data_IF_350699544265
#
_entry.id   IF_350699544265
#
_cell.length_a   1.000
_cell.length_b   1.000
_cell.length_c   1.000
_cell.angle_alpha   90.00
_cell.angle_beta   90.00
_cell.angle_gamma   90.00
#
_symmetry.space_group_name_H-M   'P 1'
#
loop_
_entity.id
_entity.type
_entity.pdbx_description
1 polymer ?
#
# COMPACT_ATOMS: atom_id res chain seq x y z
N UNK A 1 -49.26 5.87 -72.06
CA UNK A 1 -48.36 7.14 -71.18
C UNK A 1 -48.14 5.33 -70.23
N UNK A 2 -46.78 5.16 -70.41
CA UNK A 2 -45.48 5.89 -70.07
C UNK A 2 -45.21 5.93 -68.67
N UNK A 3 -44.04 5.04 -68.42
CA UNK A 3 -43.41 4.84 -66.97
C UNK A 3 -41.92 6.03 -66.78
N UNK A 4 -41.91 6.52 -65.79
CA UNK A 4 -41.18 5.89 -64.66
C UNK A 4 -41.43 5.66 -62.86
N UNK A 5 -40.93 5.17 -62.11
CA UNK A 5 -39.52 5.21 -62.31
C UNK A 5 -39.03 3.79 -60.71
N UNK A 6 -37.92 3.01 -60.89
CA UNK A 6 -37.47 2.05 -59.60
C UNK A 6 -36.74 3.12 -58.41
N UNK A 7 -37.01 2.70 -57.05
CA UNK A 7 -35.72 2.95 -56.32
C UNK A 7 -35.66 2.14 -55.03
N UNK A 8 -34.44 0.91 -55.30
CA UNK A 8 -34.19 0.21 -54.15
C UNK A 8 -33.87 0.66 -53.55
N UNK A 9 -33.74 1.12 -52.16
CA UNK A 9 -32.97 1.38 -51.22
C UNK A 9 -31.87 0.26 -50.64
N UNK A 10 -30.79 0.33 -51.46
CA UNK A 10 -29.93 -0.90 -50.06
C UNK A 10 -28.87 -0.12 -49.44
N UNK A 11 -29.36 -0.19 -48.18
CA UNK A 11 -28.75 -0.03 -47.20
C UNK A 11 -27.49 -1.19 -46.72
N UNK A 12 -26.13 -0.51 -47.73
CA UNK A 12 -25.02 -1.47 -46.97
C UNK A 12 -24.32 -0.82 -45.58
N UNK A 13 -24.71 -1.47 -44.60
CA UNK A 13 -23.73 -0.96 -43.45
C UNK A 13 -22.51 -1.12 -43.34
N UNK A 14 -21.42 -0.57 -43.62
CA UNK A 14 -20.61 -0.59 -43.45
C UNK A 14 -19.90 -1.03 -42.33
N UNK A 15 -19.39 -2.54 -41.90
CA UNK A 15 -19.15 -3.06 -40.81
C UNK A 15 -17.54 -2.65 -40.63
N UNK A 16 -17.07 -1.55 -39.69
CA UNK A 16 -15.91 -1.24 -39.43
C UNK A 16 -15.54 -2.42 -38.10
N UNK A 17 -14.62 -3.14 -38.82
CA UNK A 17 -13.75 -3.68 -37.59
C UNK A 17 -12.57 -3.37 -37.36
N UNK A 18 -12.99 -2.30 -35.74
CA UNK A 18 -11.43 -1.83 -35.61
C UNK A 18 -11.20 -3.18 -34.61
N UNK A 19 -9.35 -3.71 -35.23
CA UNK A 19 -8.60 -4.35 -35.04
C UNK A 19 -8.02 -3.52 -33.49
N UNK A 20 -8.31 -4.11 -32.04
CA UNK A 20 -8.41 -3.39 -31.13
C UNK A 20 -6.97 -4.02 -30.92
N UNK A 21 -5.65 -3.42 -31.32
CA UNK A 21 -4.49 -4.29 -30.50
C UNK A 21 -4.68 -3.92 -29.11
N UNK A 22 -4.09 -4.86 -28.31
CA UNK A 22 -3.98 -5.07 -26.80
C UNK A 22 -3.08 -4.38 -26.37
N UNK A 23 -3.07 -3.44 -25.48
CA UNK A 23 -2.10 -2.52 -24.81
C UNK A 23 -1.67 -3.25 -24.01
N UNK A 24 0.14 -2.79 -24.32
CA UNK A 24 0.94 -3.87 -23.22
C UNK A 24 0.59 -3.38 -21.86
N UNK A 25 0.06 -4.56 -21.22
CA UNK A 25 -0.43 -4.56 -19.75
C UNK A 25 1.12 -3.84 -18.63
N UNK A 26 0.60 -2.75 -18.40
CA UNK A 26 1.39 -2.28 -17.33
C UNK A 26 1.75 -3.58 -16.07
N UNK A 27 3.55 -4.33 -16.43
CA UNK A 27 3.71 -5.34 -15.19
C UNK A 27 3.57 -4.42 -14.20
N UNK A 28 2.29 -4.62 -13.39
CA UNK A 28 1.96 -4.76 -12.04
C UNK A 28 2.14 -5.71 -11.29
N UNK A 29 3.58 -6.47 -11.49
CA UNK A 29 3.98 -6.32 -9.94
C UNK A 29 2.88 -6.24 -8.99
N UNK A 30 1.86 -6.78 -8.08
CA UNK A 30 1.56 -6.07 -7.61
C UNK A 30 2.23 -6.05 -6.36
N UNK A 31 3.00 -4.89 -5.94
CA UNK A 31 4.49 -5.28 -5.15
C UNK A 31 3.48 -4.98 -3.55
N UNK A 32 3.42 -5.78 -3.26
CA UNK A 32 2.66 -5.99 -2.29
C UNK A 32 3.03 -5.11 -0.68
N UNK A 33 2.18 -4.16 -0.45
CA UNK A 33 2.22 -3.16 0.57
C UNK A 33 3.16 -4.26 2.06
N UNK A 34 3.91 -3.36 2.25
CA UNK A 34 4.67 -4.37 3.24
C UNK A 34 5.56 -3.50 4.39
N UNK A 35 4.71 -3.54 5.60
CA UNK A 35 5.65 -2.74 6.89
C UNK A 35 5.90 -3.35 7.68
N UNK A 36 7.36 -3.53 8.00
CA UNK A 36 8.82 -4.45 9.03
C UNK A 36 8.80 -3.32 9.72
N UNK A 37 9.03 -3.19 11.16
CA UNK A 37 9.20 -2.73 11.84
C UNK A 37 9.87 -3.39 13.25
N UNK A 38 11.06 -3.08 14.16
CA UNK A 38 11.87 -3.94 14.71
C UNK A 38 11.26 -2.96 16.04
N UNK A 39 11.37 -3.01 17.12
CA UNK A 39 11.05 -2.47 18.82
C UNK A 39 12.57 -3.23 19.39
N UNK A 40 12.41 -1.67 19.94
CA UNK A 40 13.89 -2.36 21.16
C UNK A 40 13.84 -1.92 22.76
N UNK A 41 13.99 -2.98 23.41
CA UNK A 41 13.81 -1.94 24.96
C UNK A 41 14.97 -0.74 25.19
N UNK A 42 15.99 -0.72 24.64
CA UNK A 42 17.46 0.29 24.65
C UNK A 42 16.55 1.84 23.74
N UNK A 43 17.68 2.54 24.01
CA UNK A 43 16.86 4.06 23.08
C UNK A 43 17.68 3.56 21.69
N UNK A 44 18.81 2.93 21.90
CA UNK A 44 20.13 2.93 20.27
C UNK A 44 19.72 1.76 19.76
N UNK A 45 18.28 1.43 19.48
CA UNK A 45 18.16 0.05 19.06
C UNK A 45 18.93 -0.98 19.12
N UNK A 46 18.84 -1.43 20.66
CA UNK A 46 19.51 -2.51 21.56
C UNK A 46 19.09 -2.74 22.45
N UNK A 47 19.53 -3.81 23.00
CA UNK A 47 18.81 -4.97 24.17
C UNK A 47 17.92 -6.09 23.11
N UNK A 48 16.86 -5.90 24.05
CA UNK A 48 15.46 -6.93 24.13
C UNK A 48 15.19 -6.67 22.62
N UNK A 49 14.67 -6.86 21.39
CA UNK A 49 13.79 -6.84 20.15
C UNK A 49 12.99 -7.65 20.05
N UNK A 50 11.65 -7.24 19.30
CA UNK A 50 10.53 -7.76 18.85
C UNK A 50 10.17 -7.13 17.37
N UNK A 51 10.52 -7.75 16.42
CA UNK A 51 9.80 -7.67 15.28
C UNK A 51 8.08 -7.48 15.07
N UNK A 52 7.39 -6.69 14.35
CA UNK A 52 6.14 -6.55 14.04
C UNK A 52 6.20 -6.49 12.25
N UNK A 53 5.25 -7.49 11.84
CA UNK A 53 5.26 -7.21 10.08
C UNK A 53 3.85 -7.49 9.76
N UNK A 54 3.31 -6.79 9.00
CA UNK A 54 2.26 -6.86 8.14
C UNK A 54 2.43 -6.65 6.63
N UNK A 55 1.70 -7.59 5.97
CA UNK A 55 1.64 -7.93 4.65
C UNK A 55 0.17 -7.06 4.10
N UNK A 56 -0.20 -6.97 2.59
CA UNK A 56 -1.26 -6.55 2.12
C UNK A 56 -1.82 -5.03 1.94
N UNK A 57 -2.57 -4.98 1.22
CA UNK A 57 -3.30 -3.03 0.67
C UNK A 57 -4.39 -3.68 1.75
N UNK A 58 -4.28 -2.21 1.91
CA UNK A 58 -5.49 -2.26 3.60
C UNK A 58 -5.40 -3.00 4.01
N UNK A 59 -4.29 -3.69 4.91
CA UNK A 59 -4.25 -4.39 5.81
C UNK A 59 -3.69 -3.48 7.29
N UNK A 60 -4.48 -3.28 8.45
CA UNK A 60 -4.31 -2.48 9.96
C UNK A 60 -4.11 -3.70 10.52
N UNK A 61 -2.71 -3.42 11.72
CA UNK A 61 -2.48 -4.00 12.72
C UNK A 61 -1.94 -3.41 13.73
N UNK A 62 -2.71 -2.81 15.19
CA UNK A 62 -2.39 -2.43 16.60
C UNK A 62 -1.26 -3.77 16.90
N UNK A 63 -0.34 -3.44 17.75
CA UNK A 63 0.88 -4.81 18.79
C UNK A 63 1.02 -3.84 19.68
N UNK A 64 0.38 -4.00 21.02
CA UNK A 64 0.78 -4.15 22.25
C UNK A 64 2.30 -4.33 22.36
N UNK A 65 3.60 -3.27 22.19
CA UNK A 65 4.89 -3.82 22.34
C UNK A 65 5.61 -2.01 23.03
N UNK A 66 6.04 -2.39 24.51
CA UNK A 66 6.62 -1.21 24.54
C UNK A 66 8.27 -1.51 24.52
N UNK A 67 8.73 0.03 24.27
CA UNK A 67 10.28 0.13 23.95
C UNK A 67 10.82 1.88 24.16
N UNK A 68 12.06 1.54 23.98
CA UNK A 68 13.05 3.14 23.94
C UNK A 68 13.09 3.65 22.26
N UNK A 69 13.20 2.39 21.36
CA UNK A 69 13.69 3.36 20.29
C UNK A 69 12.93 2.18 19.01
N UNK A 70 12.57 2.56 17.95
CA UNK A 70 12.19 1.78 16.51
C UNK A 70 13.27 1.73 15.97
N UNK A 71 13.41 0.70 14.79
CA UNK A 71 13.93 0.64 13.52
C UNK A 71 12.85 0.35 12.39
N UNK A 72 12.70 0.72 11.14
CA UNK A 72 12.14 0.60 10.17
C UNK A 72 13.04 -0.76 8.97
N UNK A 73 12.36 -1.47 8.89
CA UNK A 73 13.28 -2.76 8.12
C UNK A 73 12.77 -2.72 6.34
N UNK A 74 11.36 -2.62 6.54
CA UNK A 74 10.26 -2.06 5.40
C UNK A 74 9.35 -1.35 5.26
N UNK A 75 9.19 -0.47 4.86
CA UNK A 75 8.25 0.39 4.31
C UNK A 75 7.76 0.36 3.32
N UNK A 76 6.73 -0.27 2.54
CA UNK A 76 6.40 -0.17 1.25
C UNK A 76 5.11 0.06 1.04
N UNK A 77 4.33 1.01 0.72
CA UNK A 77 2.36 1.47 0.55
C UNK A 77 2.22 1.63 2.31
N UNK A 78 2.74 0.49 3.39
CA UNK A 78 2.57 1.48 4.49
C UNK A 78 2.71 2.42 5.62
N UNK A 79 2.16 2.83 5.99
CA UNK A 79 2.64 3.69 7.51
C UNK A 79 2.78 2.80 8.77
N UNK A 80 3.48 3.81 9.44
CA UNK A 80 4.18 3.16 11.04
C UNK A 80 4.06 4.13 12.11
N UNK A 81 3.40 3.65 12.85
CA UNK A 81 3.31 4.97 14.11
C UNK A 81 3.50 3.90 15.47
N UNK A 82 4.39 4.64 16.29
CA UNK A 82 4.41 4.82 17.41
C UNK A 82 3.60 5.02 18.61
N UNK A 83 2.90 4.86 19.39
CA UNK A 83 2.19 5.14 20.14
C UNK A 83 2.44 5.31 21.66
N UNK A 84 2.04 5.79 22.83
CA UNK A 84 2.46 6.25 24.23
C UNK A 84 1.51 5.41 24.69
N UNK A 85 -0.05 4.69 24.51
CA UNK A 85 -0.93 3.84 24.98
C UNK A 85 -0.54 2.64 24.43
N UNK A 86 -0.88 1.54 25.29
CA UNK A 86 -0.40 -0.02 24.64
C UNK A 86 -1.71 -0.52 23.51
N UNK A 87 -3.13 0.02 23.39
CA UNK A 87 -3.59 -0.32 22.56
C UNK A 87 -4.30 1.20 20.84
N UNK A 88 -2.63 1.33 20.65
CA UNK A 88 -2.24 2.10 19.87
C UNK A 88 -3.53 3.69 20.23
N UNK A 89 -3.15 4.27 20.84
CA UNK A 89 -4.07 5.83 21.70
C UNK A 89 -3.30 6.56 22.09
N UNK A 90 -3.49 7.55 22.54
CA UNK A 90 -3.09 8.76 23.12
C UNK A 90 -1.99 9.82 22.18
N UNK A 91 -0.71 9.59 22.74
CA UNK A 91 0.05 10.59 21.38
C UNK A 91 0.86 9.67 20.82
N UNK A 92 0.80 10.12 19.14
CA UNK A 92 1.62 9.10 18.40
C UNK A 92 2.86 9.86 17.62
N UNK A 93 4.09 9.01 17.32
CA UNK A 93 4.99 9.66 16.65
C UNK A 93 4.93 8.64 14.90
N UNK A 94 4.93 9.35 13.63
CA UNK A 94 4.78 8.73 12.66
C UNK A 94 6.54 8.44 11.70
N UNK A 95 6.63 7.14 11.35
CA UNK A 95 7.88 6.80 11.17
C UNK A 95 8.58 7.66 10.20
N UNK A 96 9.31 8.25 9.53
CA UNK A 96 9.79 8.93 8.22
C UNK A 96 9.46 7.92 7.55
N UNK A 97 9.81 8.31 6.05
CA UNK A 97 9.79 7.44 4.98
C UNK A 97 11.71 7.48 4.88
N UNK A 98 11.69 6.09 4.04
CA UNK A 98 13.25 5.90 3.44
C UNK A 98 14.54 5.96 4.08
N UNK A 99 14.23 5.98 6.20
CA UNK A 99 15.16 6.29 6.72
C UNK A 99 16.02 5.09 6.98
N UNK A 100 15.23 3.71 7.02
CA UNK A 100 16.03 2.61 7.53
C UNK A 100 16.69 2.30 9.12
N UNK A 101 16.46 3.46 10.02
CA UNK A 101 17.18 4.02 11.02
C UNK A 101 16.91 4.12 12.24
N UNK A 102 17.81 4.16 12.87
CA UNK A 102 17.43 3.90 14.37
C UNK A 102 16.42 5.52 15.11
N UNK A 103 15.64 5.11 15.50
CA UNK A 103 14.84 6.33 16.34
C UNK A 103 14.27 6.03 17.93
N UNK A 104 15.02 6.74 18.32
CA UNK A 104 14.70 6.88 19.66
C UNK A 104 13.31 7.38 20.07
N UNK A 105 12.48 6.53 20.36
CA UNK A 105 11.43 6.68 20.41
C UNK A 105 10.72 5.95 22.03
N UNK A 106 10.53 6.43 22.90
CA UNK A 106 9.63 5.54 24.40
C UNK A 106 8.12 5.45 23.47
N UNK A 107 7.80 4.03 23.58
CA UNK A 107 6.22 3.96 23.27
C UNK A 107 6.04 2.48 23.56
N UNK A 108 4.70 2.48 23.80
CA UNK A 108 3.99 1.10 24.83
C UNK A 108 3.33 0.48 23.90
N UNK A 109 2.91 0.82 22.36
CA UNK A 109 2.82 0.00 21.14
C UNK A 109 2.59 0.65 19.37
N UNK A 110 2.75 -0.70 18.73
CA UNK A 110 3.22 -0.05 17.19
C UNK A 110 1.75 -0.18 16.31
N UNK A 111 1.66 0.30 15.23
CA UNK A 111 0.82 0.26 14.42
C UNK A 111 1.44 -0.10 12.93
N UNK A 112 0.68 -0.76 12.26
CA UNK A 112 0.96 -0.84 10.81
C UNK A 112 0.02 -0.64 9.89
N UNK A 113 -0.13 0.12 9.13
CA UNK A 113 -1.57 0.63 8.38
C UNK A 113 -1.11 0.87 7.03
N UNK A 114 -1.16 -0.72 5.71
CA UNK A 114 -1.07 -0.57 4.97
C UNK A 114 -2.57 -0.78 4.27
#
# INVERSE_FOLDING_TARGET
MLFPTTTAILTTLLASLALATPAPSPNLEAREDWGKVVSFTGDLCNGVSTTVELLGSGANRCVAIGGGSVQDIQKRGCTIKTWSGADCHGSSWTMPDADFGCHSVLHAAISIEC
#
